data_IF_767586772725
#
_entry.id   IF_767586772725
#
_cell.length_a   1.000
_cell.length_b   1.000
_cell.length_c   1.000
_cell.angle_alpha   90.00
_cell.angle_beta   90.00
_cell.angle_gamma   90.00
#
_symmetry.space_group_name_H-M   'P 1'
#
loop_
_entity.id
_entity.type
_entity.pdbx_description
1 polymer ?
#
# COMPACT_ATOMS: atom_id res chain seq x y z
N UNK A 1 34.27 13.78 -10.03
CA UNK A 1 34.57 12.13 -10.12
C UNK A 1 33.47 12.08 -8.99
N UNK A 2 32.04 11.72 -9.11
CA UNK A 2 30.91 11.17 -8.89
C UNK A 2 31.67 10.12 -8.66
N UNK A 3 31.14 9.64 -6.89
CA UNK A 3 31.16 8.11 -7.08
C UNK A 3 30.09 7.53 -7.42
N UNK A 4 29.96 6.28 -8.22
CA UNK A 4 28.71 6.04 -8.47
C UNK A 4 28.36 4.92 -7.22
N UNK A 5 27.21 5.81 -6.59
CA UNK A 5 26.90 4.63 -5.02
C UNK A 5 26.17 3.49 -5.51
N UNK A 6 26.89 2.56 -4.86
CA UNK A 6 26.62 1.09 -5.53
C UNK A 6 25.25 0.38 -5.03
N UNK A 7 24.28 1.22 -6.56
CA UNK A 7 22.73 0.99 -5.92
C UNK A 7 22.52 -0.69 -5.25
N UNK A 8 22.06 -0.55 -4.15
CA UNK A 8 21.80 -1.77 -3.62
C UNK A 8 20.40 -2.76 -3.90
N UNK A 9 20.20 -1.98 -4.95
CA UNK A 9 18.43 -2.21 -5.28
C UNK A 9 18.35 -3.05 -6.66
N UNK A 10 18.40 -4.39 -7.30
CA UNK A 10 18.26 -4.95 -8.24
C UNK A 10 16.61 -4.92 -8.85
N UNK A 11 16.31 -4.24 -10.43
CA UNK A 11 15.35 -4.42 -11.18
C UNK A 11 14.77 -5.67 -11.31
N UNK A 12 13.71 -7.02 -11.29
CA UNK A 12 13.68 -7.91 -11.51
C UNK A 12 12.53 -7.63 -13.16
N UNK A 13 12.48 -8.66 -13.88
CA UNK A 13 12.10 -8.79 -14.99
C UNK A 13 11.70 -7.75 -15.70
N UNK A 14 12.96 -6.37 -15.89
CA UNK A 14 12.20 -5.09 -16.57
C UNK A 14 11.64 -5.04 -17.80
N UNK A 15 10.23 -4.53 -17.87
CA UNK A 15 10.07 -3.85 -19.10
C UNK A 15 9.73 -2.92 -19.27
N UNK A 16 9.44 -2.71 -20.77
CA UNK A 16 9.26 -0.81 -21.41
C UNK A 16 8.37 -1.11 -21.82
N UNK A 17 7.02 -0.16 -21.67
CA UNK A 17 5.93 -0.53 -22.40
C UNK A 17 5.59 1.34 -23.52
N UNK A 18 4.76 1.08 -24.35
CA UNK A 18 4.40 2.38 -24.83
C UNK A 18 5.99 2.58 -25.80
N UNK A 19 6.71 1.56 -26.68
CA UNK A 19 7.83 1.99 -27.39
C UNK A 19 8.22 2.53 -26.60
N UNK A 20 9.11 1.65 -25.27
CA UNK A 20 9.87 2.52 -24.46
C UNK A 20 9.52 3.68 -23.78
N UNK A 21 8.68 4.80 -23.63
CA UNK A 21 8.21 5.26 -23.26
C UNK A 21 8.12 5.02 -21.72
N UNK A 22 7.93 4.51 -20.91
CA UNK A 22 7.95 3.68 -19.92
C UNK A 22 8.74 2.68 -19.37
N UNK A 23 9.74 2.64 -18.25
CA UNK A 23 10.67 1.34 -17.52
C UNK A 23 10.44 1.24 -16.32
N UNK A 24 9.41 0.24 -16.36
CA UNK A 24 8.66 -1.01 -15.17
C UNK A 24 9.33 -2.10 -14.99
N UNK A 25 9.85 -2.12 -13.72
CA UNK A 25 10.51 -3.10 -12.93
C UNK A 25 9.21 -4.01 -11.98
N UNK A 26 8.68 -4.91 -12.89
CA UNK A 26 7.79 -5.83 -12.34
C UNK A 26 8.08 -6.54 -11.12
N UNK A 27 8.96 -6.06 -10.28
CA UNK A 27 9.56 -6.56 -8.90
C UNK A 27 11.33 -5.83 -8.62
N UNK A 28 11.50 -5.82 -7.89
CA UNK A 28 12.71 -5.49 -7.16
C UNK A 28 13.40 -6.57 -5.88
N UNK A 29 14.83 -6.29 -6.15
CA UNK A 29 15.56 -7.37 -5.30
C UNK A 29 16.31 -6.31 -4.32
N UNK A 30 16.40 -6.09 -3.03
CA UNK A 30 17.00 -5.24 -2.57
C UNK A 30 17.48 -6.02 -1.13
N UNK A 31 19.13 -6.70 -0.86
CA UNK A 31 19.77 -7.77 -0.39
C UNK A 31 18.52 -8.77 0.34
N UNK A 32 17.99 -9.16 1.58
CA UNK A 32 17.39 -10.21 1.96
C UNK A 32 15.42 -9.82 1.35
N UNK A 33 15.41 -8.66 0.84
CA UNK A 33 13.61 -8.34 0.40
C UNK A 33 13.74 -8.76 -1.19
N UNK A 34 12.27 -9.10 -1.33
CA UNK A 34 11.44 -9.09 -2.93
C UNK A 34 10.56 -7.72 -3.08
N UNK A 35 10.34 -6.86 -3.82
CA UNK A 35 9.28 -6.23 -3.54
C UNK A 35 8.71 -6.66 -5.05
N UNK A 36 7.38 -7.15 -5.42
CA UNK A 36 6.79 -7.33 -7.04
C UNK A 36 5.72 -5.86 -6.47
N UNK A 37 5.54 -5.14 -7.62
CA UNK A 37 4.38 -4.32 -7.81
C UNK A 37 4.12 -4.01 -8.96
N UNK A 38 2.70 -3.48 -8.77
CA UNK A 38 1.61 -3.31 -9.85
C UNK A 38 1.58 -4.46 -10.98
N UNK A 39 1.28 -5.70 -10.02
CA UNK A 39 0.91 -7.01 -11.13
C UNK A 39 -0.73 -6.90 -11.42
N UNK A 40 -0.70 -7.16 -12.79
CA UNK A 40 -2.35 -6.88 -13.44
C UNK A 40 -2.14 -8.01 -14.37
N UNK A 41 -2.97 -8.44 -14.73
CA UNK A 41 -3.53 -9.33 -16.15
C UNK A 41 -2.96 -8.80 -17.12
N UNK A 42 -1.83 -8.27 -17.25
CA UNK A 42 -1.31 -7.23 -18.93
C UNK A 42 -0.05 -8.35 -19.72
N UNK A 43 -0.33 -8.23 -20.94
CA UNK A 43 1.21 -8.98 -21.64
C UNK A 43 2.28 -7.31 -22.39
N UNK A 44 1.73 -6.60 -21.68
CA UNK A 44 3.13 -5.21 -21.96
C UNK A 44 2.73 -5.14 -22.87
N UNK A 45 1.96 -5.60 -24.36
CA UNK A 45 2.01 -5.28 -25.71
C UNK A 45 0.49 -4.44 -25.58
N UNK A 46 -0.35 -5.93 -25.43
CA UNK A 46 -1.89 -5.18 -26.02
C UNK A 46 -2.85 -4.57 -24.87
N UNK A 47 -2.22 -4.78 -23.73
CA UNK A 47 -3.12 -4.21 -22.57
C UNK A 47 -3.17 -5.53 -21.75
N UNK A 48 -4.73 -6.07 -21.87
CA UNK A 48 -5.25 -7.15 -20.79
C UNK A 48 -4.44 -8.32 -21.40
N UNK A 49 -4.26 -9.27 -21.16
CA UNK A 49 -3.56 -10.77 -21.50
C UNK A 49 -4.72 -11.18 -22.43
N UNK A 50 -4.84 -11.65 -23.82
CA UNK A 50 -5.51 -12.10 -24.62
C UNK A 50 -6.07 -13.72 -24.18
N UNK A 51 -5.25 -14.19 -23.09
CA UNK A 51 -5.36 -15.44 -22.69
C UNK A 51 -6.65 -15.48 -21.28
N UNK A 52 -6.66 -14.06 -20.56
CA UNK A 52 -7.73 -13.56 -19.80
C UNK A 52 -8.92 -12.91 -20.62
N UNK A 53 -9.10 -12.93 -21.76
CA UNK A 53 -10.14 -12.27 -22.41
C UNK A 53 -11.15 -13.83 -22.74
N UNK A 54 -12.08 -13.92 -22.82
CA UNK A 54 -12.95 -15.15 -23.23
C UNK A 54 -13.28 -14.52 -25.01
N UNK A 55 -12.91 -14.60 -25.51
CA UNK A 55 -13.30 -14.03 -26.92
C UNK A 55 -14.68 -15.26 -27.73
N UNK A 56 -15.16 -16.90 -27.53
CA UNK A 56 -15.55 -17.31 -28.50
C UNK A 56 -16.52 -18.05 -27.68
N UNK A 57 -16.75 -18.49 -26.31
CA UNK A 57 -17.96 -18.46 -25.65
C UNK A 57 -17.93 -18.35 -24.09
N UNK A 58 -18.67 -17.16 -23.70
CA UNK A 58 -18.73 -16.54 -22.61
C UNK A 58 -19.05 -17.75 -21.46
N UNK A 59 -19.57 -18.94 -21.68
CA UNK A 59 -19.89 -19.97 -20.62
C UNK A 59 -18.88 -20.76 -20.87
N UNK A 60 -18.04 -21.22 -21.40
CA UNK A 60 -17.03 -21.95 -21.50
C UNK A 60 -15.60 -21.89 -20.59
N UNK A 61 -15.43 -22.61 -20.01
CA UNK A 61 -13.77 -22.21 -19.22
C UNK A 61 -14.07 -21.36 -17.81
N UNK A 62 -12.87 -20.97 -17.02
CA UNK A 62 -12.78 -19.98 -16.28
C UNK A 62 -13.10 -18.80 -16.42
N UNK A 63 -14.46 -17.95 -15.26
CA UNK A 63 -14.36 -16.66 -15.67
C UNK A 63 -13.16 -15.45 -15.92
N UNK A 64 -13.22 -14.32 -16.14
CA UNK A 64 -12.03 -13.53 -16.27
C UNK A 64 -11.80 -13.18 -15.29
N UNK A 65 -12.17 -12.68 -13.90
CA UNK A 65 -11.25 -12.77 -12.72
C UNK A 65 -10.76 -13.64 -12.32
N UNK A 66 -11.25 -15.00 -12.64
CA UNK A 66 -10.24 -16.38 -12.21
C UNK A 66 -9.03 -16.78 -13.35
N UNK A 67 -8.79 -16.23 -14.03
CA UNK A 67 -7.71 -16.25 -14.72
C UNK A 67 -6.97 -15.03 -15.23
N UNK A 68 -7.62 -13.86 -14.29
CA UNK A 68 -6.86 -12.65 -14.15
C UNK A 68 -5.92 -12.35 -12.69
N UNK A 69 -6.47 -13.23 -12.07
CA UNK A 69 -5.88 -13.49 -11.01
C UNK A 69 -4.94 -15.10 -10.65
N UNK A 70 -4.81 -15.88 -11.58
CA UNK A 70 -4.02 -16.89 -12.11
C UNK A 70 -2.99 -16.59 -12.77
N UNK A 71 -3.26 -15.56 -13.77
CA UNK A 71 -1.70 -14.82 -14.46
C UNK A 71 -1.22 -13.78 -13.48
N UNK A 72 -1.67 -13.08 -12.80
CA UNK A 72 -0.98 -12.17 -11.49
C UNK A 72 0.09 -13.65 -10.79
N UNK A 73 -1.10 -14.58 -10.05
CA UNK A 73 0.00 -15.39 -9.17
C UNK A 73 1.16 -16.11 -9.87
N UNK A 74 0.66 -16.46 -11.36
CA UNK A 74 1.99 -16.73 -12.11
C UNK A 74 3.28 -15.95 -12.48
N UNK A 75 2.66 -14.51 -12.77
CA UNK A 75 3.85 -13.60 -12.53
C UNK A 75 4.10 -13.34 -11.69
N UNK A 76 4.03 -13.76 -10.37
CA UNK A 76 4.62 -12.97 -8.95
C UNK A 76 5.25 -14.27 -9.05
N UNK A 77 5.04 -15.41 -9.25
CA UNK A 77 6.08 -16.59 -9.06
C UNK A 77 7.05 -16.65 -9.76
N UNK A 78 7.04 -15.85 -11.44
CA UNK A 78 8.14 -15.76 -12.04
C UNK A 78 9.34 -14.63 -11.43
N UNK A 79 8.69 -13.69 -10.97
CA UNK A 79 9.85 -12.76 -10.34
C UNK A 79 10.16 -13.23 -8.99
N UNK A 80 9.63 -13.85 -8.27
CA UNK A 80 9.96 -14.50 -7.06
C UNK A 80 11.11 -15.60 -7.19
N UNK A 81 10.86 -16.23 -7.92
CA UNK A 81 12.01 -17.68 -8.79
C UNK A 81 13.05 -16.63 -9.65
N UNK A 82 13.04 -15.34 -10.41
CA UNK A 82 14.25 -14.76 -10.86
C UNK A 82 15.22 -14.19 -9.51
N UNK A 83 14.38 -14.03 -8.19
CA UNK A 83 14.69 -13.34 -7.17
C UNK A 83 15.76 -14.28 -6.40
N UNK A 84 15.73 -15.84 -6.62
CA UNK A 84 16.13 -16.67 -5.53
C UNK A 84 14.78 -17.18 -4.73
N UNK A 85 14.08 -16.47 -4.55
CA UNK A 85 12.93 -17.21 -3.38
C UNK A 85 11.77 -17.91 -4.02
N UNK A 86 10.82 -18.40 -3.17
CA UNK A 86 9.15 -18.55 -3.59
C UNK A 86 8.24 -18.40 -2.65
N UNK A 87 6.66 -19.01 -3.18
CA UNK A 87 5.91 -18.00 -2.92
C UNK A 87 5.46 -18.49 -0.91
N UNK A 88 6.27 -19.14 -0.49
CA UNK A 88 6.30 -19.34 0.56
C UNK A 88 6.98 -18.77 1.57
N UNK A 89 7.73 -17.64 1.05
CA UNK A 89 8.40 -16.74 1.75
C UNK A 89 7.85 -15.54 1.47
N UNK A 90 6.25 -15.64 1.07
CA UNK A 90 5.64 -14.28 1.09
C UNK A 90 5.28 -13.75 2.49
N UNK A 91 5.84 -12.67 2.67
CA UNK A 91 5.34 -11.51 4.41
C UNK A 91 4.11 -10.91 4.25
N UNK A 92 4.23 -10.55 2.93
CA UNK A 92 2.78 -9.41 2.44
C UNK A 92 2.17 -9.17 1.22
N UNK A 93 0.79 -9.27 1.17
CA UNK A 93 0.29 -9.00 -0.15
C UNK A 93 -0.91 -7.95 -0.09
N UNK A 94 -0.76 -6.83 -0.96
CA UNK A 94 -1.75 -6.08 -1.31
C UNK A 94 -2.26 -5.90 -2.27
N UNK A 95 -3.78 -5.77 -1.88
CA UNK A 95 -4.43 -5.59 -3.63
C UNK A 95 -5.64 -4.93 -3.61
N UNK A 96 -5.72 -4.07 -4.80
CA UNK A 96 -6.48 -3.44 -4.71
C UNK A 96 -7.47 -3.31 -6.66
N UNK A 97 -8.46 -3.17 -6.00
CA UNK A 97 -9.42 -4.16 -7.24
C UNK A 97 -10.38 -2.64 -7.42
N UNK A 98 -11.07 -2.97 -8.69
CA UNK A 98 -11.96 -2.01 -9.63
C UNK A 98 -13.37 -2.03 -8.71
N UNK A 99 -13.88 -3.36 -8.42
CA UNK A 99 -15.12 -3.89 -7.84
C UNK A 99 -15.19 -5.04 -6.59
N UNK A 100 -15.56 -5.09 -5.75
CA UNK A 100 -15.55 -5.74 -4.78
C UNK A 100 -16.02 -7.15 -5.30
N UNK A 101 -16.91 -7.31 -6.28
CA UNK A 101 -16.64 -8.80 -6.63
C UNK A 101 -15.88 -9.17 -7.69
N UNK A 102 -14.39 -9.19 -7.33
CA UNK A 102 -13.19 -9.48 -7.86
C UNK A 102 -12.51 -9.78 -6.73
N UNK A 103 -12.96 -9.59 -5.40
CA UNK A 103 -12.14 -10.52 -3.96
C UNK A 103 -12.28 -11.55 -3.83
N UNK A 104 -13.75 -12.45 -4.28
CA UNK A 104 -13.76 -13.92 -3.79
C UNK A 104 -13.27 -14.82 -4.89
N UNK A 105 -13.15 -14.17 -6.39
CA UNK A 105 -12.45 -15.48 -7.44
C UNK A 105 -11.29 -14.91 -6.87
N UNK A 106 -10.20 -13.90 -6.65
CA UNK A 106 -9.17 -14.16 -6.16
C UNK A 106 -8.51 -14.37 -5.24
N UNK A 107 -9.54 -14.44 -3.80
CA UNK A 107 -9.29 -15.40 -2.88
C UNK A 107 -9.00 -16.70 -2.97
N UNK A 108 -10.38 -17.28 -3.69
CA UNK A 108 -10.04 -18.37 -4.40
C UNK A 108 -8.57 -18.98 -4.54
N UNK A 109 -8.17 -18.41 -5.63
CA UNK A 109 -6.83 -18.74 -6.86
C UNK A 109 -5.78 -18.71 -5.85
N UNK A 110 -6.15 -17.11 -4.35
CA UNK A 110 -5.18 -17.22 -3.56
C UNK A 110 -4.90 -18.79 -2.81
N UNK A 111 -5.77 -18.95 -2.63
CA UNK A 111 -6.08 -20.24 -1.39
C UNK A 111 -5.03 -21.15 -2.15
N UNK A 112 -5.53 -22.25 -3.08
CA UNK A 112 -5.30 -22.94 -3.79
C UNK A 112 -3.44 -22.88 -4.45
N UNK A 113 -3.12 -21.53 -4.79
CA UNK A 113 -2.05 -21.48 -5.51
C UNK A 113 -0.71 -21.18 -3.80
N UNK A 114 -1.26 -20.29 -2.98
CA UNK A 114 -0.22 -20.69 -1.71
C UNK A 114 -0.37 -21.74 -0.52
N UNK A 115 -1.37 -22.85 -1.15
CA UNK A 115 -1.45 -23.92 -0.57
C UNK A 115 -2.33 -23.58 1.29
N UNK A 116 -2.84 -22.71 1.22
CA UNK A 116 -3.09 -22.52 2.59
C UNK A 116 -2.50 -21.57 3.85
N UNK A 117 -0.97 -21.10 3.34
CA UNK A 117 0.09 -20.14 3.86
C UNK A 117 0.08 -19.24 3.22
N UNK A 118 -1.33 -18.18 4.01
CA UNK A 118 -1.69 -16.67 2.94
C UNK A 118 -0.76 -16.09 4.18
N UNK A 119 -0.07 -15.03 3.49
CA UNK A 119 0.38 -13.99 4.39
C UNK A 119 -0.47 -13.01 4.82
N UNK A 120 0.12 -11.87 6.06
CA UNK A 120 -0.81 -10.66 5.99
C UNK A 120 -1.37 -9.83 4.21
N UNK A 121 -2.74 -10.09 4.54
CA UNK A 121 -2.98 -9.18 3.33
C UNK A 121 -4.15 -8.34 3.54
N UNK A 122 -4.33 -7.22 2.83
CA UNK A 122 -5.15 -5.90 2.52
C UNK A 122 -5.64 -6.06 1.10
N UNK A 123 -7.38 -5.91 1.51
CA UNK A 123 -7.88 -6.02 0.06
C UNK A 123 -8.89 -4.54 -0.33
N UNK A 124 -8.56 -3.55 -1.00
CA UNK A 124 -9.43 -2.36 -1.09
C UNK A 124 -10.10 -2.32 -2.57
N UNK A 125 -11.05 -1.87 -3.33
CA UNK A 125 -11.47 -1.41 -3.98
C UNK A 125 -11.66 0.31 -3.98
N UNK A 126 -10.90 0.95 -5.20
CA UNK A 126 -10.49 1.77 -5.80
C UNK A 126 -11.12 2.23 -7.14
N UNK A 127 -10.82 3.46 -7.24
CA UNK A 127 -12.13 3.84 -8.17
C UNK A 127 -11.86 3.29 -9.76
N UNK A 128 -10.62 3.07 -10.27
CA UNK A 128 -9.41 2.62 -11.33
C UNK A 128 -8.46 1.92 -11.41
N UNK A 129 -7.73 1.21 -11.99
CA UNK A 129 -6.25 0.67 -12.07
C UNK A 129 -5.69 1.24 -13.30
N UNK A 130 -4.42 1.38 -13.61
CA UNK A 130 -3.72 1.85 -14.47
C UNK A 130 -3.79 1.22 -15.75
N UNK A 131 -4.22 -0.24 -15.54
CA UNK A 131 -4.32 -1.42 -17.08
C UNK A 131 -6.09 -1.09 -17.64
N UNK A 132 -6.48 -0.25 -18.15
CA UNK A 132 -8.02 -0.54 -18.49
C UNK A 132 -8.33 -1.56 -18.80
N UNK A 133 -9.81 -1.92 -18.04
CA UNK A 133 -10.35 -3.22 -17.82
C UNK A 133 -9.75 -4.21 -17.29
N UNK A 134 -8.83 -4.04 -16.48
CA UNK A 134 -8.35 -4.79 -14.84
C UNK A 134 -9.56 -4.90 -13.95
N UNK A 135 -9.13 -5.64 -13.18
CA UNK A 135 -10.12 -5.82 -12.09
C UNK A 135 -9.40 -6.08 -11.33
N UNK A 136 -8.12 -5.96 -10.84
CA UNK A 136 -7.13 -6.32 -10.05
C UNK A 136 -5.87 -6.05 -10.04
N UNK A 137 -5.19 -5.40 -9.16
CA UNK A 137 -3.23 -5.09 -8.78
C UNK A 137 -2.87 -5.57 -7.96
N UNK A 138 -1.71 -6.17 -8.01
CA UNK A 138 -1.38 -7.01 -6.83
C UNK A 138 -0.11 -6.23 -6.56
N UNK A 139 -0.10 -6.37 -4.99
CA UNK A 139 1.78 -5.81 -4.86
C UNK A 139 2.06 -7.34 -3.76
N UNK A 140 3.37 -7.44 -3.85
CA UNK A 140 3.89 -8.45 -2.54
C UNK A 140 5.53 -8.52 -2.09
N UNK A 141 5.54 -8.29 -0.89
CA UNK A 141 6.71 -8.57 -0.31
C UNK A 141 6.67 -9.95 0.18
N UNK A 142 8.62 -10.42 -0.54
CA UNK A 142 8.90 -11.51 0.31
C UNK A 142 10.00 -11.42 0.28
N UNK A 143 10.69 -12.43 1.11
CA UNK A 143 11.36 -12.39 2.15
C UNK A 143 12.69 -13.79 1.52
N UNK A 144 13.91 -13.18 0.79
CA UNK A 144 15.32 -14.58 0.12
C UNK A 144 15.55 -15.29 1.29
N UNK A 145 16.04 -16.44 1.11
CA UNK A 145 16.39 -17.88 1.85
C UNK A 145 17.66 -16.59 2.84
N UNK A 146 17.72 -16.61 3.80
CA UNK A 146 19.02 -16.27 4.30
C UNK A 146 18.86 -16.78 6.25
N UNK A 147 20.08 -16.93 6.61
CA UNK A 147 19.95 -17.12 8.14
C UNK A 147 19.64 -16.32 9.32
N UNK A 148 18.50 -16.02 9.95
CA UNK A 148 18.36 -15.07 10.80
C UNK A 148 16.75 -14.07 10.50
N UNK A 149 16.23 -14.93 8.66
CA UNK A 149 15.49 -14.15 7.95
C UNK A 149 14.41 -15.21 7.55
N UNK A 150 13.93 -15.90 8.32
CA UNK A 150 12.77 -17.07 8.79
C UNK A 150 11.50 -16.46 8.74
N UNK A 151 10.30 -16.63 7.65
CA UNK A 151 9.10 -16.20 7.92
C UNK A 151 8.06 -17.47 8.84
N UNK A 152 7.76 -16.69 9.89
CA UNK A 152 7.42 -17.39 10.49
C UNK A 152 5.64 -16.87 10.86
N UNK A 153 4.39 -17.47 10.61
CA UNK A 153 2.98 -17.11 10.62
C UNK A 153 2.72 -17.58 11.72
N UNK A 154 2.15 -16.32 12.41
CA UNK A 154 1.28 -16.31 13.69
C UNK A 154 0.43 -16.12 13.77
N UNK A 155 -0.43 -17.20 15.04
CA UNK A 155 -1.90 -17.14 14.54
C UNK A 155 -2.20 -17.82 15.72
N UNK A 156 -3.69 -17.01 16.08
CA UNK A 156 -4.69 -16.96 17.54
C UNK A 156 -5.94 -17.76 16.90
N UNK A 157 -6.53 -18.69 17.70
CA UNK A 157 -8.03 -19.02 17.44
C UNK A 157 -8.96 -17.91 17.68
N UNK A 158 -8.91 -17.21 18.30
CA UNK A 158 -9.81 -15.84 18.32
C UNK A 158 -9.29 -14.58 17.23
N UNK A 159 -8.56 -14.63 16.69
CA UNK A 159 -7.67 -13.50 15.36
C UNK A 159 -7.37 -14.02 14.51
N UNK A 160 -8.10 -15.12 14.00
CA UNK A 160 -8.66 -16.18 12.47
C UNK A 160 -9.52 -14.94 12.13
N UNK A 161 -8.97 -14.71 10.92
CA UNK A 161 -10.02 -14.09 9.44
C UNK A 161 -11.34 -14.93 9.20
N UNK A 162 -11.79 -14.57 7.99
CA UNK A 162 -12.96 -15.46 8.05
C UNK A 162 -12.38 -16.36 7.50
N UNK A 163 -12.75 -17.48 7.58
CA UNK A 163 -12.37 -19.24 6.52
C UNK A 163 -12.19 -18.50 4.92
N UNK A 164 -12.64 -17.59 4.24
CA UNK A 164 -12.78 -17.59 2.90
C UNK A 164 -11.38 -16.50 2.92
N UNK A 165 -10.62 -16.01 3.85
CA UNK A 165 -10.10 -14.83 3.60
C UNK A 165 -8.76 -15.59 3.79
N UNK A 166 -8.35 -16.46 5.24
CA UNK A 166 -7.32 -17.39 5.32
C UNK A 166 -5.93 -16.63 5.30
N UNK A 167 -5.80 -15.19 6.00
CA UNK A 167 -4.90 -14.55 6.12
C UNK A 167 -3.87 -14.84 7.54
N UNK A 168 -2.78 -14.79 7.93
CA UNK A 168 -1.89 -14.64 8.80
C UNK A 168 -2.34 -13.64 9.76
N UNK A 169 -3.12 -13.47 10.87
CA UNK A 169 -3.29 -12.29 12.13
C UNK A 169 -1.93 -11.25 12.12
N UNK A 170 -1.12 -12.03 12.20
CA UNK A 170 0.55 -11.95 12.25
C UNK A 170 1.57 -12.34 11.57
N UNK A 171 2.61 -11.84 10.88
CA UNK A 171 3.84 -12.95 10.72
C UNK A 171 5.16 -11.79 10.80
N UNK A 172 6.29 -12.65 11.27
CA UNK A 172 7.32 -12.46 11.29
C UNK A 172 8.52 -12.59 10.73
N UNK A 173 9.46 -11.92 10.00
CA UNK A 173 10.57 -11.80 9.47
C UNK A 173 11.65 -11.19 9.67
N UNK A 174 12.78 -11.36 9.93
CA UNK A 174 14.36 -10.76 10.67
C UNK A 174 13.08 -9.95 12.10
N UNK A 175 13.45 -8.64 11.56
CA UNK A 175 13.56 -7.79 13.16
C UNK A 175 11.47 -7.21 12.59
N UNK A 176 11.05 -7.80 11.30
CA UNK A 176 10.09 -7.15 10.88
C UNK A 176 8.83 -7.94 11.61
N UNK A 177 7.61 -7.06 12.07
CA UNK A 177 6.14 -7.93 12.09
C UNK A 177 5.34 -7.22 11.14
N UNK A 178 4.43 -8.23 10.37
CA UNK A 178 3.65 -7.52 9.70
C UNK A 178 2.08 -8.08 9.45
N UNK A 179 1.38 -6.98 9.88
CA UNK A 179 -0.02 -7.00 10.21
C UNK A 179 -0.87 -6.44 9.28
N UNK A 180 -2.18 -7.90 8.89
CA UNK A 180 -2.72 -7.69 7.66
C UNK A 180 -3.63 -6.35 8.14
N UNK A 181 -4.54 -6.90 7.02
CA UNK A 181 -5.44 -4.82 6.62
C UNK A 181 -6.98 -5.53 8.11
N UNK A 182 -7.04 -4.52 8.95
CA UNK A 182 -8.16 -5.15 10.04
C UNK A 182 -8.92 -3.82 9.61
N UNK A 183 -10.50 -4.58 10.24
CA UNK A 183 -11.07 -3.67 9.84
C UNK A 183 -12.04 -3.77 11.21
N UNK A 184 -13.41 -3.01 11.21
CA UNK A 184 -14.30 -3.19 12.41
C UNK A 184 -15.11 -4.24 11.96
N UNK A 185 -14.51 -5.73 11.63
CA UNK A 185 -15.76 -6.70 10.89
C UNK A 185 -15.67 -7.47 12.18
N UNK A 186 -17.43 -8.12 12.32
CA UNK A 186 -17.73 -9.02 13.22
C UNK A 186 -16.90 -10.16 13.06
N UNK A 187 -16.24 -10.86 13.47
CA UNK A 187 -15.97 -12.31 14.08
C UNK A 187 -16.77 -12.99 14.63
N UNK A 188 -17.17 -13.88 14.11
CA UNK A 188 -17.43 -15.20 15.73
C UNK A 188 -18.70 -14.46 16.39
N UNK A 189 -19.45 -13.22 15.85
CA UNK A 189 -20.27 -12.86 16.39
C UNK A 189 -21.63 -12.89 15.15
N UNK A 190 -22.86 -13.02 15.50
CA UNK A 190 -23.97 -12.21 14.88
C UNK A 190 -23.50 -11.05 13.79
N UNK A 191 -23.64 -10.90 12.31
CA UNK A 191 -23.08 -9.39 12.17
C UNK A 191 -24.35 -8.91 11.81
N UNK A 192 -24.02 -7.65 12.87
CA UNK A 192 -25.38 -6.57 13.29
C UNK A 192 -24.65 -5.33 11.49
N UNK A 193 -25.90 -4.92 11.08
CA UNK A 193 -25.30 -3.77 9.90
C UNK A 193 -24.31 -3.80 8.60
N UNK A 194 -24.71 -4.64 7.93
CA UNK A 194 -23.81 -5.44 7.21
C UNK A 194 -21.62 -5.38 7.77
N UNK A 195 -22.40 -6.29 8.68
CA UNK A 195 -20.94 -6.80 9.42
C UNK A 195 -19.98 -6.00 10.19
N UNK A 196 -20.21 -4.83 10.23
CA UNK A 196 -19.87 -4.00 11.42
C UNK A 196 -19.83 -4.48 13.11
N UNK A 197 -19.13 -4.43 13.75
CA UNK A 197 -18.96 -5.39 15.03
C UNK A 197 -20.07 -4.57 15.96
N UNK A 198 -20.90 -5.13 17.23
CA UNK A 198 -21.50 -4.08 17.90
C UNK A 198 -20.67 -3.44 18.68
N UNK A 199 -19.19 -3.61 18.91
CA UNK A 199 -18.44 -2.79 19.69
C UNK A 199 -18.42 -1.66 18.95
N UNK A 200 -18.57 -1.26 17.61
CA UNK A 200 -17.28 -0.11 16.75
C UNK A 200 -19.26 0.40 16.32
N UNK A 201 -19.86 -0.08 16.27
CA UNK A 201 -21.32 0.46 16.57
C UNK A 201 -21.92 1.94 17.42
N UNK A 202 -22.27 2.85 16.98
CA UNK A 202 -23.00 3.77 17.52
C UNK A 202 -24.33 2.95 18.53
N UNK A 203 -24.59 3.18 19.51
CA UNK A 203 -25.98 3.07 20.43
C UNK A 203 -27.14 3.74 19.17
N UNK A 204 -27.87 2.88 19.56
CA UNK A 204 -29.40 3.64 19.14
C UNK A 204 -30.11 4.73 19.93
N UNK A 205 -29.81 6.14 19.06
CA UNK A 205 -30.42 6.94 19.79
C UNK A 205 -29.41 7.91 19.96
N UNK A 206 -28.22 7.73 19.63
CA UNK A 206 -27.12 8.77 19.64
C UNK A 206 -26.78 8.81 18.75
N UNK A 207 -27.49 9.11 17.87
CA UNK A 207 -26.33 9.86 16.37
C UNK A 207 -26.04 11.59 16.70
N UNK A 208 -26.12 11.88 17.29
CA UNK A 208 -25.98 13.24 17.77
C UNK A 208 -25.04 13.31 18.30
N UNK A 209 -24.47 11.99 19.20
CA UNK A 209 -23.03 11.83 20.11
C UNK A 209 -21.88 11.36 19.54
N UNK A 210 -22.14 10.95 18.55
CA UNK A 210 -20.68 9.90 18.25
C UNK A 210 -20.70 10.18 16.42
N UNK A 211 -19.28 9.81 16.21
CA UNK A 211 -19.26 9.75 14.83
C UNK A 211 -18.50 8.61 14.55
N UNK A 212 -19.14 7.62 13.59
CA UNK A 212 -19.25 6.16 13.68
C UNK A 212 -17.21 5.66 13.20
N UNK A 213 -16.66 6.68 12.00
CA UNK A 213 -15.09 6.64 12.04
C UNK A 213 -14.23 6.64 13.62
N UNK A 214 -14.69 7.38 14.59
CA UNK A 214 -13.77 7.09 15.68
C UNK A 214 -14.31 6.40 16.76
N UNK A 215 -14.94 5.65 16.51
CA UNK A 215 -15.71 4.11 16.79
C UNK A 215 -15.25 3.03 16.34
N UNK A 216 -14.79 2.72 15.34
CA UNK A 216 -14.38 1.80 14.26
C UNK A 216 -12.89 2.01 14.22
N UNK A 217 -12.48 3.18 14.07
CA UNK A 217 -10.65 3.29 14.82
C UNK A 217 -10.24 2.86 16.13
N UNK A 218 -10.54 3.29 17.14
CA UNK A 218 -10.67 2.66 18.23
C UNK A 218 -11.27 1.59 18.61
N UNK A 219 -12.17 0.64 18.18
CA UNK A 219 -11.98 -0.46 17.92
C UNK A 219 -11.08 -1.39 17.86
N UNK A 220 -10.56 -1.29 16.05
CA UNK A 220 -9.43 -1.28 15.23
C UNK A 220 -7.88 -1.39 16.30
N UNK A 221 -7.46 -0.27 16.72
CA UNK A 221 -6.61 0.07 17.57
C UNK A 221 -6.48 -1.03 18.55
N UNK A 222 -7.41 -0.66 19.66
CA UNK A 222 -7.09 -1.45 21.14
C UNK A 222 -7.56 -2.63 21.31
N UNK A 223 -8.36 -3.03 19.87
CA UNK A 223 -8.94 -4.53 20.01
C UNK A 223 -7.99 -5.68 19.05
N UNK A 224 -8.52 -5.67 17.75
CA UNK A 224 -7.58 -6.67 16.59
C UNK A 224 -5.94 -6.29 16.48
N UNK A 225 -5.79 -4.98 16.14
CA UNK A 225 -4.01 -4.72 16.21
C UNK A 225 -3.33 -4.87 17.52
N UNK A 226 -4.06 -4.47 18.79
CA UNK A 226 -3.35 -4.49 19.84
C UNK A 226 -3.13 -6.18 20.31
N UNK A 227 -4.12 -6.97 19.98
CA UNK A 227 -3.90 -8.25 19.91
C UNK A 227 -2.99 -9.18 18.85
N UNK A 228 -2.88 -8.81 17.59
CA UNK A 228 -2.29 -8.86 16.49
C UNK A 228 -0.59 -9.05 16.87
N UNK A 229 -0.12 -7.41 17.35
CA UNK A 229 1.41 -7.65 17.55
C UNK A 229 1.10 -7.90 19.01
N UNK A 230 0.67 -8.12 19.98
CA UNK A 230 0.72 -8.95 21.17
C UNK A 230 1.34 -10.35 20.51
N UNK A 231 0.99 -11.28 19.19
CA UNK A 231 1.11 -12.31 19.20
C UNK A 231 2.63 -12.40 18.96
N UNK A 232 3.12 -11.32 18.64
CA UNK A 232 5.08 -11.26 18.27
C UNK A 232 5.38 -10.82 19.77
N UNK A 233 4.76 -10.40 20.65
CA UNK A 233 5.51 -9.36 21.65
C UNK A 233 5.50 -7.58 21.47
N UNK A 234 5.08 -7.46 20.43
CA UNK A 234 5.26 -5.67 20.40
C UNK A 234 3.82 -5.42 21.01
N UNK A 235 4.12 -4.04 20.91
CA UNK A 235 2.90 -3.33 21.36
C UNK A 235 2.74 -1.85 20.67
N UNK A 236 1.77 -1.06 20.37
CA UNK A 236 1.83 0.17 19.67
C UNK A 236 3.16 0.88 19.12
N UNK A 237 3.60 1.19 20.09
CA UNK A 237 5.18 2.11 19.80
C UNK A 237 6.14 1.19 19.28
N UNK A 238 5.60 -0.49 19.07
CA UNK A 238 6.49 -0.90 17.98
C UNK A 238 6.38 -0.63 16.38
N UNK A 239 5.09 -0.08 16.01
CA UNK A 239 4.26 0.44 14.81
C UNK A 239 5.19 1.40 14.22
N UNK A 240 6.11 1.23 12.86
CA UNK A 240 6.92 1.86 12.16
C UNK A 240 6.05 2.21 10.74
N UNK A 241 4.97 1.54 10.36
CA UNK A 241 4.09 1.91 9.30
C UNK A 241 3.23 1.75 9.00
N UNK A 242 2.04 2.26 8.92
CA UNK A 242 0.54 2.40 8.67
C UNK A 242 0.30 2.65 7.33
N UNK A 243 -0.66 2.13 6.68
CA UNK A 243 -1.64 2.41 5.60
C UNK A 243 -3.67 2.10 6.23
N UNK A 244 -3.82 2.89 6.00
CA UNK A 244 -4.93 3.75 6.29
C UNK A 244 -6.07 3.98 5.13
N UNK A 245 -7.07 3.15 4.92
CA UNK A 245 -8.12 3.34 3.52
C UNK A 245 -9.59 4.01 4.63
N UNK A 246 -10.03 4.89 3.93
CA UNK A 246 -11.11 5.32 4.39
C UNK A 246 -11.73 5.56 2.96
N UNK A 247 -13.58 5.53 3.33
CA UNK A 247 -14.46 5.47 2.56
C UNK A 247 -14.62 6.83 2.57
N UNK A 248 -14.80 7.59 3.58
CA UNK A 248 -15.17 8.66 3.47
C UNK A 248 -14.31 10.24 3.91
N UNK A 249 -13.87 11.20 2.78
CA UNK A 249 -12.87 11.92 3.22
C UNK A 249 -13.58 12.78 4.22
N UNK A 250 -14.78 13.39 4.37
CA UNK A 250 -15.43 14.01 5.82
C UNK A 250 -14.72 13.38 7.04
N UNK A 251 -14.58 12.04 6.98
CA UNK A 251 -14.09 11.46 8.13
C UNK A 251 -12.32 11.83 8.42
N UNK A 252 -11.81 12.43 7.81
CA UNK A 252 -10.56 12.72 7.90
C UNK A 252 -9.87 12.82 9.69
N UNK A 253 -10.61 14.20 9.81
CA UNK A 253 -10.24 14.84 10.99
C UNK A 253 -10.89 14.12 12.16
N UNK A 254 -11.45 13.55 12.24
CA UNK A 254 -12.27 12.53 13.22
C UNK A 254 -11.39 11.37 13.13
N UNK A 255 -11.17 10.60 12.40
CA UNK A 255 -9.94 9.46 12.39
C UNK A 255 -8.56 10.13 12.23
N UNK A 256 -8.11 11.20 12.46
CA UNK A 256 -7.06 11.72 12.71
C UNK A 256 -6.92 12.03 14.66
N UNK A 257 -7.65 12.63 14.94
CA UNK A 257 -8.45 13.07 16.14
C UNK A 257 -7.49 11.73 17.06
N UNK A 258 -8.94 10.49 16.83
CA UNK A 258 -8.61 8.84 17.77
C UNK A 258 -7.35 8.57 16.77
N UNK A 259 -6.66 8.84 16.33
CA UNK A 259 -5.07 8.10 16.01
C UNK A 259 -4.10 8.59 16.44
N UNK A 260 -4.15 10.14 16.76
CA UNK A 260 -3.12 11.35 17.49
C UNK A 260 -3.23 10.79 19.04
N UNK A 261 -4.46 10.37 19.22
CA UNK A 261 -4.71 10.25 20.95
C UNK A 261 -4.31 8.66 21.02
N UNK A 262 -4.06 7.62 20.33
CA UNK A 262 -2.65 6.21 20.58
C UNK A 262 -1.45 6.83 20.19
N UNK A 263 -1.50 6.94 19.53
CA UNK A 263 0.36 7.38 18.60
C UNK A 263 0.86 8.76 18.83
N UNK A 264 0.05 9.86 19.09
CA UNK A 264 1.18 10.74 19.47
C UNK A 264 1.86 11.24 18.49
N UNK A 265 3.05 12.11 18.93
CA UNK A 265 4.00 12.91 18.09
C UNK A 265 5.11 11.51 17.58
N UNK A 266 5.05 10.77 18.06
CA UNK A 266 6.27 9.81 18.10
C UNK A 266 5.32 8.82 17.71
N UNK A 267 4.30 8.88 16.13
CA UNK A 267 3.71 8.01 15.72
C UNK A 267 4.59 7.10 14.20
N UNK A 268 3.68 6.34 13.92
CA UNK A 268 4.44 5.38 12.46
C UNK A 268 4.40 6.07 11.64
N UNK A 269 5.41 5.91 10.28
CA UNK A 269 5.05 6.89 9.14
C UNK A 269 3.47 6.04 8.96
N UNK A 270 2.43 7.22 8.41
CA UNK A 270 0.87 6.61 8.24
C UNK A 270 1.04 7.24 6.51
N UNK A 271 -0.13 6.72 6.13
CA UNK A 271 -0.35 7.22 4.58
C UNK A 271 -1.89 6.77 4.72
N UNK A 272 -2.90 8.33 4.70
CA UNK A 272 -3.94 7.89 4.56
C UNK A 272 -4.72 8.28 3.01
N UNK A 273 -5.30 6.93 2.72
CA UNK A 273 -5.83 6.38 1.26
C UNK A 273 -7.29 6.67 1.11
N UNK A 274 -7.60 7.73 0.34
CA UNK A 274 -9.02 7.26 0.13
C UNK A 274 -9.39 5.88 -0.93
N UNK A 275 -10.53 5.51 -0.19
CA UNK A 275 -11.16 4.06 -1.45
C UNK A 275 -12.58 4.20 -1.49
N UNK A 276 -13.69 3.63 -2.55
CA UNK A 276 -14.81 4.14 -2.99
C UNK A 276 -15.30 2.86 -1.51
N UNK A 277 -16.58 3.87 -1.54
CA UNK A 277 -17.92 4.16 -0.67
C UNK A 277 -18.34 2.33 -0.84
N UNK A 278 -17.79 1.48 0.41
CA UNK A 278 -18.43 0.03 0.32
C UNK A 278 -17.04 -0.46 -0.58
N UNK A 279 -15.98 -0.07 -0.35
CA UNK A 279 -14.61 -0.67 -0.81
C UNK A 279 -14.13 -1.52 -0.21
N UNK A 280 -14.20 -1.91 1.10
CA UNK A 280 -14.12 -2.49 2.37
C UNK A 280 -14.89 -3.86 2.68
N UNK A 281 -13.93 -4.62 3.71
CA UNK A 281 -14.83 -6.11 3.99
C UNK A 281 -15.83 -6.19 4.91
N UNK A 282 -16.28 -5.08 5.63
CA UNK A 282 -17.74 -4.48 6.27
C UNK A 282 -18.44 -3.91 5.12
N UNK A 283 -19.58 -3.96 4.53
CA UNK A 283 -20.01 -3.26 3.77
C UNK A 283 -19.92 -1.86 3.92
N UNK A 284 -20.56 -1.18 5.59
CA UNK A 284 -20.59 0.11 5.63
C UNK A 284 -19.35 0.48 6.57
N UNK A 285 -18.59 -0.60 6.70
CA UNK A 285 -17.22 0.06 7.37
C UNK A 285 -16.35 1.05 6.67
N UNK A 286 -15.79 2.24 7.55
CA UNK A 286 -15.36 3.36 7.28
C UNK A 286 -14.19 3.42 7.06
N UNK A 287 -13.30 2.50 7.85
CA UNK A 287 -11.61 2.40 7.47
C UNK A 287 -11.63 0.93 7.73
N UNK A 288 -10.21 0.57 6.89
CA UNK A 288 -9.10 -0.65 7.08
C UNK A 288 -8.14 -0.07 7.40
N UNK A 289 -7.26 -0.80 8.67
CA UNK A 289 -5.85 -0.13 8.62
C UNK A 289 -4.86 -1.88 8.51
N UNK A 290 -3.55 -1.86 8.40
CA UNK A 290 -2.43 -2.36 7.97
C UNK A 290 -1.54 -1.31 8.59
N UNK A 291 -0.59 -2.68 9.41
CA UNK A 291 0.70 -1.96 9.79
C UNK A 291 1.92 -3.23 9.78
N UNK A 292 3.23 -2.42 9.94
CA UNK A 292 4.72 -3.34 9.97
C UNK A 292 4.83 -2.45 11.40
N UNK A 293 5.41 -3.29 11.94
CA UNK A 293 5.70 -3.04 13.75
C UNK A 293 7.57 -3.79 13.25
N UNK A 294 8.35 -3.15 14.29
CA UNK A 294 9.36 -3.64 14.37
C UNK A 294 9.63 -4.60 15.73
N UNK A 295 9.98 -5.42 15.86
CA UNK A 295 10.39 -6.55 17.18
C UNK A 295 10.76 -6.08 18.02
N UNK A 296 10.42 -5.71 19.46
CA UNK A 296 10.95 -5.64 20.79
C UNK A 296 12.38 -6.08 20.74
N UNK A 297 13.24 -5.24 21.29
CA UNK A 297 14.32 -5.63 21.34
C UNK A 297 15.35 -5.80 20.24
N UNK A 298 15.15 -5.60 19.23
CA UNK A 298 15.76 -5.94 17.70
C UNK A 298 16.57 -4.77 17.26
N UNK A 299 17.51 -4.71 16.13
CA UNK A 299 18.06 -3.55 15.88
C UNK A 299 17.42 -2.78 15.02
N UNK A 300 16.26 -3.01 14.51
CA UNK A 300 15.29 -2.49 13.47
C UNK A 300 14.68 -1.31 14.77
N UNK A 301 15.23 -0.22 15.47
CA UNK A 301 14.64 0.61 15.95
C UNK A 301 14.17 1.75 15.31
N UNK A 302 12.74 2.04 15.74
CA UNK A 302 12.16 3.30 14.97
C UNK A 302 12.80 4.43 15.60
N UNK A 303 12.64 5.17 14.36
CA UNK A 303 13.65 6.65 14.34
C UNK A 303 13.11 7.10 12.94
N UNK A 304 12.75 8.94 13.63
CA UNK A 304 12.26 9.61 12.52
C UNK A 304 12.95 10.21 11.66
N UNK A 305 12.89 10.83 10.21
CA UNK A 305 13.60 11.23 9.48
C UNK A 305 13.10 12.26 9.30
N UNK A 306 13.85 13.43 9.60
CA UNK A 306 13.12 15.02 9.17
C UNK A 306 14.27 15.75 8.55
N UNK A 307 13.98 16.13 7.28
CA UNK A 307 14.55 16.66 6.03
C UNK A 307 14.11 18.21 5.68
N UNK A 308 13.08 18.64 6.71
CA UNK A 308 12.44 20.10 6.78
C UNK A 308 11.13 19.74 6.11
N UNK A 309 10.86 18.96 5.30
CA UNK A 309 9.56 18.28 4.19
C UNK A 309 8.63 18.75 5.31
N UNK A 310 8.08 20.25 4.03
CA UNK A 310 6.34 19.87 4.57
C UNK A 310 5.27 18.96 4.98
N UNK A 311 4.35 18.37 5.73
CA UNK A 311 3.82 17.50 5.72
C UNK A 311 2.03 18.10 6.44
N UNK A 312 1.06 17.94 5.20
CA UNK A 312 -0.28 18.65 5.30
C UNK A 312 -0.65 18.15 6.08
N UNK A 313 -0.59 16.98 7.47
CA UNK A 313 -1.27 16.47 8.32
C UNK A 313 -0.34 16.93 9.66
N UNK A 314 -0.89 17.47 10.66
CA UNK A 314 -0.70 17.50 12.29
C UNK A 314 -0.03 16.20 12.80
N UNK A 315 1.12 16.06 13.21
CA UNK A 315 1.44 14.73 13.87
C UNK A 315 1.73 14.01 12.91
N UNK A 316 1.98 14.11 11.72
CA UNK A 316 2.55 13.17 10.71
C UNK A 316 3.80 13.22 10.79
N UNK A 317 4.86 12.05 10.53
CA UNK A 317 6.12 11.70 10.61
C UNK A 317 6.19 12.07 9.10
N UNK A 318 7.40 12.61 8.52
CA UNK A 318 7.77 13.23 7.60
C UNK A 318 8.27 11.82 6.83
N UNK A 319 9.11 10.80 7.42
CA UNK A 319 9.65 9.51 7.22
C UNK A 319 9.68 8.75 8.27
N UNK A 320 9.84 7.12 8.59
CA UNK A 320 10.25 6.27 9.29
C UNK A 320 11.12 5.35 8.91
N UNK A 321 12.68 5.43 9.31
CA UNK A 321 13.26 4.03 8.92
C UNK A 321 13.31 3.70 10.60
N UNK A 322 13.12 2.12 9.69
CA UNK A 322 13.12 0.71 10.78
C UNK A 322 14.29 -0.05 10.09
N UNK A 323 15.11 -0.28 11.00
CA UNK A 323 16.32 -1.39 10.44
C UNK A 323 16.88 -1.48 8.44
N UNK A 324 16.76 -1.76 7.85
CA UNK A 324 17.28 -1.82 6.70
C UNK A 324 16.17 -0.98 5.51
N UNK A 325 15.09 -0.71 6.08
CA UNK A 325 13.71 -0.12 5.51
C UNK A 325 13.58 1.83 6.17
N UNK A 326 13.39 2.22 5.20
CA UNK A 326 13.12 3.85 4.88
C UNK A 326 11.16 3.85 4.80
N UNK A 327 9.83 3.93 5.40
CA UNK A 327 8.94 4.09 5.02
C UNK A 327 8.70 5.97 4.85
N UNK A 328 8.50 6.40 3.42
CA UNK A 328 7.78 7.59 3.31
C UNK A 328 6.51 7.50 3.02
N UNK A 329 5.71 8.21 4.03
CA UNK A 329 4.28 8.04 3.94
C UNK A 329 3.53 8.60 2.45
N UNK A 330 2.66 8.76 2.24
CA UNK A 330 2.40 9.21 1.31
C UNK A 330 1.91 10.93 1.28
N UNK A 331 3.04 11.31 0.26
CA UNK A 331 2.90 12.65 0.62
C UNK A 331 2.40 13.17 -0.13
N UNK A 332 1.84 14.24 -0.42
CA UNK A 332 1.24 15.68 -1.76
C UNK A 332 1.97 16.50 -1.47
N UNK A 333 1.68 17.46 -2.58
CA UNK A 333 2.49 18.48 -2.87
C UNK A 333 2.50 19.52 -1.87
N UNK A 334 2.21 19.27 -0.59
CA UNK A 334 1.39 20.42 0.50
C UNK A 334 1.99 20.36 1.99
N UNK A 335 1.54 21.32 2.45
CA UNK A 335 1.81 21.45 3.59
C UNK A 335 0.57 22.12 4.28
N UNK A 336 0.91 22.83 5.25
CA UNK A 336 0.07 23.26 6.65
C UNK A 336 -1.28 24.33 5.99
N UNK A 337 -0.64 24.85 4.95
CA UNK A 337 -1.57 26.00 4.07
C UNK A 337 -2.04 25.91 2.91
N UNK A 338 -2.22 24.52 2.46
CA UNK A 338 -2.39 23.66 0.93
C UNK A 338 -1.08 23.62 0.44
N UNK A 339 -1.34 23.70 -0.96
CA UNK A 339 -0.64 23.34 -1.76
C UNK A 339 0.36 24.31 -1.81
N UNK A 340 1.83 23.22 -2.00
CA UNK A 340 3.13 24.32 -2.18
C UNK A 340 2.99 25.28 -3.16
N UNK A 341 3.97 26.79 -3.75
CA UNK A 341 3.49 27.19 -4.22
C UNK A 341 4.73 26.75 -5.56
N UNK A 342 5.44 25.75 -5.32
CA UNK A 342 6.10 25.24 -6.46
C UNK A 342 4.90 23.63 -7.46
N UNK A 343 3.71 23.28 -6.51
CA UNK A 343 3.20 22.92 -7.18
C UNK A 343 1.85 23.71 -7.91
N UNK A 344 1.99 24.99 -7.65
CA UNK A 344 0.49 25.38 -8.21
C UNK A 344 0.63 26.09 -9.72
N UNK A 345 0.56 26.23 -10.26
CA UNK A 345 0.60 26.84 -11.92
C UNK A 345 0.21 27.99 -12.34
N UNK A 346 1.05 28.87 -12.86
CA UNK A 346 0.38 30.39 -13.13
C UNK A 346 -0.40 30.47 -13.74
N UNK A 347 -1.68 30.79 -13.17
CA UNK A 347 -2.43 30.83 -13.64
C UNK A 347 -2.72 32.02 -15.11
N UNK A 348 -1.51 32.58 -15.55
CA UNK A 348 -1.28 33.32 -16.46
C UNK A 348 -1.34 32.86 -17.54
N UNK A 349 -0.79 31.36 -17.37
CA UNK A 349 -0.40 30.44 -18.35
C UNK A 349 -0.10 29.02 -18.34
N UNK A 350 -1.99 28.89 -17.87
CA UNK A 350 -2.50 27.73 -17.64
C UNK A 350 -1.61 26.32 -18.03
N UNK A 351 -1.61 26.47 -19.83
CA UNK A 351 -1.52 25.57 -21.01
C UNK A 351 0.29 25.15 -21.17
N UNK A 352 0.62 25.77 -20.16
CA UNK A 352 2.37 25.47 -20.67
C UNK A 352 2.97 24.99 -19.59
N UNK A 353 2.36 24.34 -18.61
CA UNK A 353 2.65 23.77 -17.88
C UNK A 353 1.84 22.35 -16.85
N UNK A 354 1.71 21.57 -16.48
CA UNK A 354 0.88 20.14 -16.03
C UNK A 354 1.43 20.36 -14.65
N UNK A 355 -0.19 20.83 -13.75
CA UNK A 355 -0.23 20.36 -12.51
C UNK A 355 0.57 19.13 -11.97
N UNK A 356 -0.07 17.75 -12.12
CA UNK A 356 0.30 16.59 -11.95
C UNK A 356 1.80 16.61 -11.72
N UNK A 357 2.75 17.38 -12.75
CA UNK A 357 3.91 17.07 -12.77
C UNK A 357 4.49 18.39 -11.74
N UNK A 358 3.99 19.36 -11.92
CA UNK A 358 4.61 20.02 -10.70
C UNK A 358 4.41 19.32 -9.62
N UNK A 359 3.33 18.42 -8.87
CA UNK A 359 2.75 18.55 -7.79
C UNK A 359 3.75 17.47 -7.94
N UNK A 360 4.33 16.62 -8.61
CA UNK A 360 5.06 15.26 -8.63
C UNK A 360 6.57 15.63 -8.51
N UNK A 361 6.98 16.61 -8.96
CA UNK A 361 8.44 17.02 -8.85
C UNK A 361 8.76 17.55 -7.57
N UNK A 362 7.57 18.49 -7.19
CA UNK A 362 7.90 18.65 -5.27
C UNK A 362 8.16 17.48 -4.51
N UNK A 363 7.15 16.42 -4.76
CA UNK A 363 6.97 15.61 -3.94
C UNK A 363 7.79 14.00 -4.21
N UNK A 364 8.22 14.53 -5.01
CA UNK A 364 9.76 13.52 -5.71
C UNK A 364 11.24 14.18 -5.22
N UNK A 365 11.15 15.43 -5.13
CA UNK A 365 12.06 16.06 -4.62
C UNK A 365 12.33 16.48 -2.79
N UNK A 366 10.86 16.41 -2.21
CA UNK A 366 11.12 15.83 -0.44
C UNK A 366 11.50 14.27 -0.65
N UNK A 367 10.92 13.28 -1.32
CA UNK A 367 11.24 12.21 -1.29
C UNK A 367 13.15 11.74 -1.07
N UNK A 368 13.86 12.61 -2.49
CA UNK A 368 15.14 12.90 -2.27
C UNK A 368 15.78 12.96 -1.11
N UNK A 369 15.22 14.43 -0.33
CA UNK A 369 15.88 14.99 0.51
C UNK A 369 15.47 14.01 1.93
N UNK A 370 14.47 13.21 2.05
CA UNK A 370 14.34 12.33 3.06
C UNK A 370 14.99 11.02 3.08
N UNK A 371 15.55 10.35 1.21
CA UNK A 371 16.41 9.44 1.32
C UNK A 371 17.76 10.07 1.74
N UNK A 372 18.24 11.37 1.36
CA UNK A 372 19.76 11.62 1.66
C UNK A 372 19.52 11.93 3.45
N UNK A 373 18.73 12.57 3.97
CA UNK A 373 18.43 12.34 5.46
C UNK A 373 18.94 11.09 6.41
N UNK A 374 18.36 10.13 5.43
CA UNK A 374 18.07 8.71 6.02
C UNK A 374 19.60 8.26 5.66
N UNK A 375 20.29 8.41 5.23
CA UNK A 375 21.21 8.02 4.31
C UNK A 375 21.38 7.28 3.31
N UNK A 376 20.57 7.50 2.26
CA UNK A 376 20.57 6.22 1.19
C UNK A 376 19.65 7.31 -0.01
N UNK A 377 19.44 6.90 -1.07
CA UNK A 377 19.22 7.50 -2.27
C UNK A 377 17.74 7.21 -2.81
N UNK A 378 17.20 8.02 -4.14
CA UNK A 378 16.02 7.50 -4.57
C UNK A 378 16.57 6.09 -5.52
N UNK A 379 18.01 5.78 -5.82
CA UNK A 379 18.10 4.78 -7.01
C UNK A 379 17.92 3.34 -5.64
N UNK A 380 17.73 3.40 -4.53
CA UNK A 380 17.31 2.73 -3.20
C UNK A 380 16.03 2.72 -3.38
N UNK A 381 15.04 3.10 -4.34
CA UNK A 381 13.64 3.40 -3.87
C UNK A 381 13.23 1.30 -4.50
N UNK A 382 12.37 0.97 -3.59
CA UNK A 382 11.71 -0.33 -3.45
C UNK A 382 10.76 -0.85 -4.03
N UNK A 383 9.44 0.78 -3.18
CA UNK A 383 8.41 0.71 -3.98
C UNK A 383 7.50 1.45 -4.17
N UNK A 384 7.21 2.38 -4.74
CA UNK A 384 6.07 3.15 -5.00
C UNK A 384 4.56 2.98 -5.68
N UNK A 385 4.56 4.10 -4.40
CA UNK A 385 2.54 3.27 -4.85
C UNK A 385 2.18 5.07 -5.39
N UNK A 386 1.41 5.01 -6.20
CA UNK A 386 0.78 6.15 -6.71
C UNK A 386 -0.66 6.53 -7.04
N UNK A 387 -1.01 7.45 -6.27
CA UNK A 387 -2.92 7.59 -5.88
C UNK A 387 -3.15 8.81 -6.73
N UNK A 388 -4.03 8.80 -8.04
CA UNK A 388 -4.65 9.60 -8.51
C UNK A 388 -5.63 10.08 -8.02
N UNK A 389 -5.87 11.08 -8.28
CA UNK A 389 -7.61 11.42 -8.51
C UNK A 389 -8.21 10.76 -9.87
N UNK A 390 -7.23 11.41 -10.43
CA UNK A 390 -7.65 10.84 -12.62
C UNK A 390 -6.29 10.09 -12.92
N UNK A 391 -6.39 8.95 -13.00
CA UNK A 391 -5.63 7.89 -13.73
C UNK A 391 -4.66 8.48 -14.77
N UNK A 392 -5.17 9.39 -15.74
CA UNK A 392 -5.02 9.74 -17.04
C UNK A 392 -3.80 10.64 -16.55
N UNK A 393 -3.25 11.17 -15.49
CA UNK A 393 -2.48 11.72 -14.69
C UNK A 393 -1.31 10.74 -14.70
N UNK A 394 -1.38 9.74 -15.04
CA UNK A 394 -0.04 9.29 -14.09
C UNK A 394 1.19 9.08 -15.41
N UNK A 395 0.72 9.53 -16.65
CA UNK A 395 2.33 9.37 -17.56
C UNK A 395 3.30 10.54 -17.24
N UNK A 396 2.20 12.19 -17.08
CA UNK A 396 3.08 13.38 -16.51
C UNK A 396 4.12 13.34 -15.41
N UNK A 397 3.03 12.35 -14.38
CA UNK A 397 3.64 12.29 -13.20
C UNK A 397 5.34 11.11 -13.32
N UNK A 398 5.29 9.76 -14.09
CA UNK A 398 5.52 9.17 -14.08
C UNK A 398 7.06 9.55 -14.83
N UNK A 399 6.80 10.71 -15.96
CA UNK A 399 7.90 11.16 -16.41
C UNK A 399 8.92 11.89 -15.64
N UNK A 400 8.48 12.91 -14.53
CA UNK A 400 9.21 12.97 -13.61
C UNK A 400 10.10 12.18 -12.58
N UNK A 401 9.56 11.18 -12.08
CA UNK A 401 10.37 9.75 -11.70
C UNK A 401 11.48 9.75 -12.76
N UNK A 402 11.12 9.43 -13.89
CA UNK A 402 12.57 9.45 -15.04
C UNK A 402 13.26 9.80 -15.10
N UNK A 403 13.03 11.59 -15.42
CA UNK A 403 14.28 12.49 -14.96
C UNK A 403 15.19 12.13 -13.67
N UNK A 404 14.43 11.56 -12.58
CA UNK A 404 14.94 11.85 -11.27
C UNK A 404 15.53 10.15 -11.04
N UNK A 405 15.27 9.34 -11.64
CA UNK A 405 15.85 7.70 -11.64
C UNK A 405 16.93 7.57 -13.25
N UNK A 406 17.17 8.34 -13.79
CA UNK A 406 18.14 8.82 -14.69
C UNK A 406 17.45 7.27 -16.22
N UNK A 407 16.53 7.42 -16.12
CA UNK A 407 15.51 6.19 -16.88
C UNK A 407 15.94 4.82 -16.55
N UNK A 408 16.12 4.78 -15.22
CA UNK A 408 15.88 3.55 -14.73
C UNK A 408 14.71 2.54 -14.56
N UNK A 409 14.17 1.43 -14.65
CA UNK A 409 12.91 0.78 -14.16
C UNK A 409 12.36 1.44 -12.92
N UNK A 410 11.24 2.09 -12.46
CA UNK A 410 10.68 2.47 -11.68
C UNK A 410 9.91 0.89 -11.00
N UNK A 411 9.92 0.67 -10.11
CA UNK A 411 9.26 0.05 -9.32
C UNK A 411 7.62 0.23 -8.41
N UNK A 412 6.59 0.09 -9.60
CA UNK A 412 5.19 1.61 -9.09
C UNK A 412 4.12 -0.04 -9.35
N UNK A 413 3.21 1.30 -8.41
CA UNK A 413 1.73 0.79 -8.75
C UNK A 413 1.10 1.57 -8.68
N UNK A 414 0.08 1.66 -9.33
CA UNK A 414 -0.91 2.95 -9.44
C UNK A 414 -2.40 2.83 -9.48
N UNK A 415 -3.00 3.46 -8.86
CA UNK A 415 -4.52 3.58 -8.67
C UNK A 415 -5.04 4.88 -8.68
N UNK A 416 -6.90 4.89 -9.17
CA UNK A 416 -7.08 6.13 -8.75
C UNK A 416 -7.98 6.03 -8.26
N UNK A 417 -7.75 6.94 -6.67
CA UNK A 417 -8.76 6.99 -5.96
C UNK A 417 -9.80 8.27 -6.09
N UNK A 418 -10.90 7.98 -5.30
CA UNK A 418 -11.73 9.21 -5.13
C UNK A 418 -11.51 10.63 -4.42
N UNK A 419 -11.54 11.30 -5.74
CA UNK A 419 -11.10 13.10 -5.38
C UNK A 419 -12.68 13.62 -4.39
N UNK A 420 -12.36 15.14 -4.33
CA UNK A 420 -10.99 15.06 -4.18
C UNK A 420 -10.15 14.79 -3.15
N UNK A 421 -8.63 14.63 -3.03
CA UNK A 421 -7.72 14.95 -1.99
C UNK A 421 -8.13 15.66 -0.64
N UNK A 422 -7.27 15.20 0.77
CA UNK A 422 -7.71 15.96 1.82
C UNK A 422 -7.28 17.23 1.70
N UNK A 423 -6.29 17.77 0.32
CA UNK A 423 -5.62 19.20 0.62
C UNK A 423 -6.61 19.70 -1.09
N UNK A 424 -7.03 20.76 -0.60
CA UNK A 424 -7.62 21.24 -2.01
C UNK A 424 -6.26 21.68 -3.14
N UNK A 425 -6.88 20.68 -4.42
CA UNK A 425 -6.00 21.25 -5.64
C UNK A 425 -4.99 20.15 -5.56
N UNK A 426 -5.03 19.57 -4.75
CA UNK A 426 -3.80 18.06 -4.47
C UNK A 426 -4.23 16.82 -6.01
N UNK A 427 -3.86 16.67 -6.87
CA UNK A 427 -4.58 15.39 -7.39
C UNK A 427 -3.56 14.11 -7.36
N UNK A 428 -2.34 14.05 -6.92
CA UNK A 428 -1.83 13.01 -6.88
C UNK A 428 -0.93 12.79 -5.50
N UNK A 429 -0.76 11.62 -4.65
CA UNK A 429 -0.13 11.42 -3.59
C UNK A 429 0.84 9.98 -3.62
N UNK A 430 1.80 10.31 -3.39
CA UNK A 430 3.46 9.18 -3.76
C UNK A 430 3.63 8.61 -2.42
N UNK A 431 3.08 7.11 -2.12
CA UNK A 431 3.97 6.68 -0.80
C UNK A 431 5.14 5.83 -1.47
N UNK A 432 6.39 5.82 -0.75
CA UNK A 432 7.49 5.44 -0.87
C UNK A 432 8.13 4.56 0.22
N UNK A 433 8.73 3.54 -0.20
CA UNK A 433 9.54 2.74 0.44
C UNK A 433 10.76 2.49 -0.05
N UNK A 434 11.66 2.83 0.41
CA UNK A 434 13.37 2.89 0.20
C UNK A 434 13.86 1.81 1.18
N UNK A 435 15.15 1.06 0.46
CA UNK A 435 16.36 0.49 1.24
C UNK A 435 17.05 1.13 1.67
N UNK A 436 17.66 1.25 2.83
CA UNK A 436 18.34 2.46 3.70
C UNK A 436 19.00 1.44 4.91
N UNK A 437 20.07 0.43 4.27
CA UNK A 437 21.08 0.07 4.99
C UNK A 437 21.48 0.25 6.38
#
# INVERSE_FOLDING_TARGET
MTRKANCAVEPLLPVELGQGKIKFAQGVKADRWVFATGLMAQDFINGISPHVLSEHAPHSGLPKREKEALLIFANLEAILHAAGTDCTRLVRTDQYYTTVKAVPPYQQVRREFLRGRIPPSTSIAQKALLLPGADMNVQAVAAIPKKGFEVEHLSHAQLKGRPTSGYSPALTVGDFIFIPGITSLAIGEEPRRNGVTTAALMTEGTQWGGQPIKLETEFIITKPMVASLALAGARLENVVHAQVYLTDREDYSAFNETWTRHFGETGPSVSIIPCIEHGLAPYDGKIEINVIAAKPNSEATKRHVNAGVATAFRYQPQAVKAGDLLFIPALMAAGRDGLMPSAVLDPRQPYFSSSPEAQAETIIGNVARLCEAAGTSLDNVVRVMLFHTDIGEFYPVYKVWERHLGGRPLPFSAAEVPGPLPVPGATVMIETWVYAP
#
